data_IF_824786286682
#
_entry.id   IF_824786286682
#
_cell.length_a   1.000
_cell.length_b   1.000
_cell.length_c   1.000
_cell.angle_alpha   90.00
_cell.angle_beta   90.00
_cell.angle_gamma   90.00
#
_symmetry.space_group_name_H-M   'P 1'
#
loop_
_entity.id
_entity.type
_entity.pdbx_description
1 polymer ?
#
# COMPACT_ATOMS: atom_id res chain seq x y z
N UNK A 1 5.95 1.09 -20.72
CA UNK A 1 5.78 2.50 -19.28
C UNK A 1 5.92 1.64 -18.48
N UNK A 2 6.61 2.16 -17.26
CA UNK A 2 7.09 1.44 -15.98
C UNK A 2 5.86 2.41 -15.63
N UNK A 3 4.90 1.68 -15.01
CA UNK A 3 3.50 2.46 -13.89
C UNK A 3 4.79 2.62 -12.37
N UNK A 4 4.80 3.46 -12.17
CA UNK A 4 5.25 3.94 -10.81
C UNK A 4 4.18 3.42 -9.60
N UNK A 5 3.94 2.12 -9.51
CA UNK A 5 3.73 1.57 -8.49
C UNK A 5 4.04 1.63 -7.12
N UNK A 6 4.50 2.88 -7.04
CA UNK A 6 4.67 3.59 -5.59
C UNK A 6 4.02 3.48 -4.89
N UNK A 7 2.64 2.93 -4.62
CA UNK A 7 1.36 3.01 -4.35
C UNK A 7 1.64 2.75 -2.96
N UNK A 8 1.15 3.30 -1.92
CA UNK A 8 0.74 2.45 -0.63
C UNK A 8 0.09 1.41 -0.59
N UNK A 9 -0.54 1.41 -1.36
CA UNK A 9 -2.02 0.28 -1.93
C UNK A 9 -1.45 -1.26 -2.17
N UNK A 10 -0.23 -1.01 -2.72
CA UNK A 10 0.60 -2.12 -3.37
C UNK A 10 1.95 -3.05 -2.02
N UNK A 11 1.66 -1.37 -0.90
CA UNK A 11 2.30 -2.08 -0.10
C UNK A 11 2.07 -3.20 0.75
N UNK A 12 3.21 -4.53 1.11
CA UNK A 12 2.65 -5.20 2.42
C UNK A 12 2.29 -4.43 3.67
N UNK A 13 2.58 -3.74 3.80
CA UNK A 13 2.09 -2.93 5.29
C UNK A 13 0.78 -2.18 5.10
N UNK A 14 -0.04 -2.06 3.99
CA UNK A 14 -1.18 -1.46 3.86
C UNK A 14 -2.14 -2.34 4.38
N UNK A 15 -2.87 -1.78 5.14
CA UNK A 15 -4.03 -2.07 6.03
C UNK A 15 -5.27 -1.72 5.81
N UNK A 16 -6.09 -2.40 5.19
CA UNK A 16 -7.41 -1.67 4.75
C UNK A 16 -8.35 -2.38 5.78
N UNK A 17 -9.30 -1.51 6.82
CA UNK A 17 -9.90 -2.27 7.59
C UNK A 17 -11.74 -1.77 7.10
N UNK A 18 -12.54 -2.79 7.49
CA UNK A 18 -13.71 -1.91 7.70
C UNK A 18 -14.33 -1.46 8.76
N UNK A 19 -15.13 -0.47 8.68
CA UNK A 19 -14.89 0.02 10.24
C UNK A 19 -16.80 0.47 10.19
N UNK A 20 -17.07 0.41 11.41
CA UNK A 20 -18.58 0.85 11.26
C UNK A 20 -19.00 2.50 10.09
N UNK A 21 -17.82 3.68 10.67
CA UNK A 21 -17.76 4.81 9.68
C UNK A 21 -16.90 4.50 8.49
N UNK A 22 -17.20 3.16 7.86
CA UNK A 22 -16.26 3.20 6.37
C UNK A 22 -14.99 2.45 6.55
N UNK A 23 -14.24 2.61 5.24
CA UNK A 23 -13.51 2.16 5.37
C UNK A 23 -12.20 2.78 5.83
N UNK A 24 -11.48 2.20 6.75
CA UNK A 24 -9.74 2.96 6.68
C UNK A 24 -8.90 1.97 6.47
N UNK A 25 -7.97 3.02 6.83
CA UNK A 25 -6.49 2.64 5.93
C UNK A 25 -5.70 3.26 6.88
N UNK A 26 -4.74 2.28 7.51
CA UNK A 26 -3.76 2.04 7.93
C UNK A 26 -2.38 1.44 7.71
N UNK A 27 -1.14 2.30 7.59
CA UNK A 27 0.07 1.46 7.73
C UNK A 27 0.35 0.73 8.35
N UNK A 28 0.41 -0.56 8.77
CA UNK A 28 0.61 -1.50 9.70
C UNK A 28 2.16 -0.99 10.48
N UNK A 29 3.31 -0.49 9.79
CA UNK A 29 4.37 -0.23 9.61
C UNK A 29 4.78 0.98 10.68
N UNK A 30 4.06 1.80 10.24
CA UNK A 30 3.96 3.39 10.91
C UNK A 30 2.70 3.61 12.25
N UNK A 31 1.72 2.61 12.53
CA UNK A 31 0.28 3.36 12.60
C UNK A 31 -0.01 4.18 12.52
N UNK A 32 0.29 4.76 11.35
CA UNK A 32 -0.54 6.14 10.90
C UNK A 32 -1.59 5.76 10.31
N UNK A 33 -2.54 6.54 9.95
CA UNK A 33 -3.59 6.36 8.53
C UNK A 33 -3.00 7.20 7.63
N UNK A 34 -2.95 6.19 6.43
CA UNK A 34 -2.79 6.46 5.41
C UNK A 34 -4.04 6.76 3.93
N UNK A 35 -3.63 7.10 2.48
CA UNK A 35 -4.50 6.39 1.60
C UNK A 35 -3.68 5.41 0.68
N UNK A 36 -4.29 5.18 0.04
CA UNK A 36 -4.28 4.17 -1.06
C UNK A 36 -3.70 4.84 -2.12
N UNK A 37 -3.86 6.18 -2.67
CA UNK A 37 -3.30 6.98 -3.57
C UNK A 37 -1.72 7.17 -2.97
N UNK A 38 -1.33 7.28 -2.01
CA UNK A 38 -0.07 8.20 -1.17
C UNK A 38 1.36 7.21 -1.63
N UNK A 39 1.88 7.78 -2.16
CA UNK A 39 3.65 7.15 -1.98
C UNK A 39 4.24 7.32 -0.87
N UNK A 40 5.15 6.50 -0.06
CA UNK A 40 5.86 6.63 0.78
C UNK A 40 7.10 6.11 -0.02
N UNK A 41 8.60 6.33 0.80
CA UNK A 41 9.74 6.09 0.80
C UNK A 41 9.94 4.71 0.91
N UNK A 42 9.57 4.27 1.80
CA UNK A 42 9.14 3.24 2.63
C UNK A 42 8.97 1.90 2.16
N UNK A 43 8.27 2.36 0.31
CA UNK A 43 7.46 1.15 0.00
C UNK A 43 7.78 -0.05 -0.32
N UNK A 44 7.62 -1.29 -0.10
CA UNK A 44 7.79 -2.53 0.08
C UNK A 44 6.84 -3.73 -0.59
N UNK A 45 6.64 -3.66 -1.67
CA UNK A 45 5.90 -4.06 -2.78
C UNK A 45 5.89 -5.47 -2.04
N UNK A 46 4.25 -6.12 -2.11
CA UNK A 46 3.90 -7.23 -1.94
C UNK A 46 4.43 -8.66 -3.09
N UNK A 47 4.73 -9.59 -2.83
CA UNK A 47 5.35 -11.30 -3.15
C UNK A 47 4.71 -10.94 -4.87
N UNK A 48 3.51 -10.99 -4.98
CA UNK A 48 2.48 -10.72 -6.13
C UNK A 48 2.97 -9.64 -6.86
N UNK A 49 3.18 -8.03 -6.35
CA UNK A 49 3.30 -7.25 -7.13
C UNK A 49 4.66 -7.07 -7.57
N UNK A 50 6.06 -7.07 -6.92
CA UNK A 50 6.98 -7.75 -7.62
C UNK A 50 7.27 -9.24 -8.54
N UNK A 51 6.04 -9.89 -8.86
CA UNK A 51 6.15 -10.89 -9.92
C UNK A 51 5.84 -9.83 -11.07
N UNK A 52 4.95 -9.25 -11.03
CA UNK A 52 4.11 -8.56 -12.06
C UNK A 52 5.55 -7.05 -12.25
N UNK A 53 6.54 -6.48 -11.91
CA UNK A 53 7.75 -5.84 -12.28
C UNK A 53 8.46 -6.46 -12.37
N UNK A 54 9.02 -7.77 -12.63
CA UNK A 54 9.73 -8.36 -12.95
C UNK A 54 9.46 -8.95 -14.86
N UNK A 55 8.23 -8.69 -15.24
CA UNK A 55 7.75 -8.41 -16.23
C UNK A 55 8.01 -7.37 -17.65
#
# INVERSE_FOLDING_TARGET
MKKDIHCCATCINFKASRTENGMKYECVRLGFDTKPSYKFNCWDPKEHVKKWLKK
#
